data_IF_590603622375
#
_entry.id   IF_590603622375
#
_cell.length_a   1.000
_cell.length_b   1.000
_cell.length_c   1.000
_cell.angle_alpha   90.00
_cell.angle_beta   90.00
_cell.angle_gamma   90.00
#
_symmetry.space_group_name_H-M   'P 1'
#
loop_
_entity.id
_entity.type
_entity.pdbx_description
1 polymer ?
#
# COMPACT_ATOMS: atom_id res chain seq x y z
N UNK A 1 8.04 -48.84 -48.92
CA UNK A 1 7.76 -46.66 -49.11
C UNK A 1 6.85 -46.49 -48.95
N UNK A 2 5.54 -46.94 -49.31
CA UNK A 2 4.23 -46.41 -49.04
C UNK A 2 3.78 -46.70 -47.24
N UNK A 3 3.89 -47.43 -46.83
CA UNK A 3 3.68 -47.92 -45.75
C UNK A 3 4.51 -47.32 -44.50
N UNK A 4 5.53 -46.93 -45.01
CA UNK A 4 6.46 -46.28 -43.78
C UNK A 4 6.28 -44.93 -44.09
N UNK A 5 6.11 -44.17 -45.17
CA UNK A 5 5.38 -42.88 -45.03
C UNK A 5 4.15 -42.52 -43.90
N UNK A 6 3.14 -43.57 -44.07
CA UNK A 6 2.26 -43.41 -43.75
C UNK A 6 2.48 -43.44 -41.89
N UNK A 7 2.84 -44.47 -41.83
CA UNK A 7 3.55 -44.42 -39.93
C UNK A 7 3.78 -43.42 -39.64
N UNK A 8 4.69 -42.49 -40.49
CA UNK A 8 5.77 -41.35 -40.14
C UNK A 8 4.40 -40.08 -39.86
N UNK A 9 3.74 -40.15 -40.78
CA UNK A 9 2.27 -39.25 -40.42
C UNK A 9 1.80 -39.38 -39.70
N UNK A 10 1.58 -40.99 -39.42
CA UNK A 10 0.73 -40.96 -38.04
C UNK A 10 1.24 -40.59 -36.60
N UNK A 11 2.52 -40.92 -36.71
CA UNK A 11 3.19 -40.65 -35.37
C UNK A 11 3.31 -39.06 -35.50
N UNK A 12 3.72 -38.10 -35.99
CA UNK A 12 3.85 -36.75 -36.44
C UNK A 12 2.32 -36.52 -36.00
N UNK A 13 1.67 -36.66 -36.64
CA UNK A 13 -0.20 -36.28 -35.71
C UNK A 13 -0.03 -36.50 -34.56
N UNK A 14 -0.30 -37.84 -33.99
CA UNK A 14 0.01 -38.24 -32.56
C UNK A 14 0.60 -36.83 -31.57
N UNK A 15 1.75 -36.81 -32.05
CA UNK A 15 3.07 -35.66 -31.55
C UNK A 15 2.59 -34.32 -31.21
N UNK A 16 1.57 -33.83 -32.81
CA UNK A 16 0.98 -32.55 -32.75
C UNK A 16 0.07 -32.42 -31.53
N UNK A 17 -0.74 -33.74 -31.51
CA UNK A 17 -1.85 -33.61 -31.02
C UNK A 17 -1.39 -33.45 -29.48
N UNK A 18 -0.14 -34.21 -28.71
CA UNK A 18 -0.21 -34.22 -27.62
C UNK A 18 0.60 -33.07 -27.36
N UNK A 19 1.37 -32.09 -28.26
CA UNK A 19 1.88 -30.85 -28.04
C UNK A 19 0.56 -29.43 -27.84
N UNK A 20 -0.58 -30.03 -28.63
CA UNK A 20 -1.69 -28.92 -28.79
C UNK A 20 -2.12 -29.11 -27.04
N UNK A 21 -2.47 -30.29 -26.45
CA UNK A 21 -2.77 -30.98 -25.53
C UNK A 21 -2.67 -30.35 -24.26
N UNK A 22 -0.77 -30.45 -24.14
CA UNK A 22 0.05 -30.02 -23.47
C UNK A 22 -0.20 -27.98 -23.51
N UNK A 23 -0.51 -27.53 -24.28
CA UNK A 23 -0.34 -26.34 -24.71
C UNK A 23 -1.80 -25.62 -24.07
N UNK A 24 -2.71 -26.57 -24.54
CA UNK A 24 -4.12 -26.04 -23.84
C UNK A 24 -4.20 -26.28 -22.61
N UNK A 25 -3.79 -27.21 -21.74
CA UNK A 25 -4.17 -27.35 -20.31
C UNK A 25 -3.16 -26.36 -19.80
N UNK A 26 -1.27 -25.99 -19.80
CA UNK A 26 -1.35 -24.69 -19.78
C UNK A 26 -1.45 -23.40 -19.56
N UNK A 27 -1.83 -23.11 -20.93
CA UNK A 27 -2.42 -21.58 -21.22
C UNK A 27 -3.96 -21.57 -20.04
N UNK A 28 -4.48 -22.80 -20.28
CA UNK A 28 -5.93 -22.75 -19.63
C UNK A 28 -5.65 -22.62 -17.93
N UNK A 29 -4.55 -23.17 -17.64
CA UNK A 29 -4.54 -22.97 -16.32
C UNK A 29 -4.06 -21.64 -15.70
N UNK A 30 -3.25 -20.85 -16.50
CA UNK A 30 -2.60 -19.48 -16.34
C UNK A 30 -3.57 -18.85 -16.78
N UNK A 31 -4.71 -18.99 -17.87
CA UNK A 31 -6.16 -18.11 -17.82
C UNK A 31 -7.09 -18.47 -16.53
N UNK A 32 -7.26 -19.34 -15.93
CA UNK A 32 -7.81 -19.52 -14.67
C UNK A 32 -7.53 -18.93 -13.39
N UNK A 33 -6.41 -19.25 -13.19
CA UNK A 33 -5.38 -18.73 -12.29
C UNK A 33 -5.65 -16.99 -12.31
N UNK A 34 -5.52 -16.23 -13.48
CA UNK A 34 -5.50 -15.32 -13.61
C UNK A 34 -7.23 -14.56 -13.58
N UNK A 35 -7.78 -15.47 -14.20
CA UNK A 35 -9.27 -14.61 -13.54
C UNK A 35 -9.88 -15.14 -12.01
N UNK A 36 -9.22 -15.89 -11.64
CA UNK A 36 -9.23 -15.97 -10.06
C UNK A 36 -8.65 -15.01 -9.52
N UNK A 37 -7.54 -14.29 -9.78
CA UNK A 37 -6.82 -13.72 -8.89
C UNK A 37 -7.57 -12.38 -9.46
N UNK A 38 -7.79 -11.88 -10.57
CA UNK A 38 -8.95 -10.78 -10.58
C UNK A 38 -9.84 -10.31 -10.38
N UNK A 39 -10.80 -11.75 -9.87
CA UNK A 39 -12.11 -11.68 -9.59
C UNK A 39 -11.87 -11.48 -8.06
N UNK A 40 -10.82 -12.33 -7.35
CA UNK A 40 -10.42 -12.36 -5.53
C UNK A 40 -10.04 -10.73 -5.25
N UNK A 41 -9.16 -9.87 -6.45
CA UNK A 41 -8.67 -8.77 -6.19
C UNK A 41 -9.73 -8.21 -6.48
N UNK A 42 -10.86 -8.17 -7.47
CA UNK A 42 -11.93 -6.94 -7.81
C UNK A 42 -12.70 -6.93 -6.42
N UNK A 43 -13.16 -7.95 -5.79
CA UNK A 43 -13.77 -8.15 -4.47
C UNK A 43 -12.79 -7.53 -3.48
N UNK A 44 -12.13 -7.62 -3.22
CA UNK A 44 -11.17 -7.28 -2.45
C UNK A 44 -10.70 -5.76 -2.29
N UNK A 45 -10.87 -4.94 -3.80
CA UNK A 45 -10.64 -3.63 -3.86
C UNK A 45 -11.91 -2.89 -3.57
N UNK A 46 -13.28 -3.68 -4.70
CA UNK A 46 -14.74 -3.19 -3.93
C UNK A 46 -15.11 -3.08 -2.61
N UNK A 47 -14.28 -4.02 -2.22
CA UNK A 47 -14.41 -4.04 -0.47
C UNK A 47 -13.20 -3.32 0.51
N UNK A 48 -12.52 -2.18 -0.32
CA UNK A 48 -11.92 -1.49 0.55
C UNK A 48 -12.56 -0.52 0.48
N UNK A 49 -13.15 0.12 2.22
CA UNK A 49 -13.68 0.86 2.75
C UNK A 49 -13.08 2.29 2.13
N UNK A 50 -13.93 2.79 1.82
CA UNK A 50 -13.74 4.33 1.22
C UNK A 50 -12.49 4.27 2.54
N UNK A 51 -11.30 5.25 1.82
CA UNK A 51 -10.26 6.11 2.36
C UNK A 51 -10.94 6.88 3.69
N UNK A 52 -12.12 7.26 3.40
CA UNK A 52 -12.94 8.30 4.62
C UNK A 52 -13.64 7.21 5.62
N UNK A 53 -13.81 5.70 5.73
CA UNK A 53 -14.21 5.30 6.26
C UNK A 53 -13.27 4.51 6.95
N UNK A 54 -12.08 3.59 6.88
CA UNK A 54 -10.80 3.74 7.39
C UNK A 54 -9.95 4.71 8.49
N UNK A 55 -10.22 5.83 7.58
CA UNK A 55 -10.24 7.02 8.27
C UNK A 55 -11.24 7.32 9.60
N UNK A 56 -12.45 6.75 9.18
CA UNK A 56 -13.69 7.10 10.81
C UNK A 56 -13.15 6.20 11.90
N UNK A 57 -12.58 4.81 11.30
CA UNK A 57 -12.44 3.77 11.79
C UNK A 57 -11.26 4.48 12.83
N UNK A 58 -10.20 4.99 12.92
CA UNK A 58 -8.60 5.31 13.22
C UNK A 58 -9.62 6.63 13.82
N UNK A 59 -10.83 7.34 13.65
CA UNK A 59 -11.48 8.68 14.36
C UNK A 59 -12.54 7.55 15.67
N UNK A 60 -11.90 6.52 15.76
CA UNK A 60 -12.72 5.51 16.80
C UNK A 60 -13.09 6.30 18.35
N UNK A 61 -13.50 6.22 18.77
CA UNK A 61 -14.27 7.73 20.13
C UNK A 61 -13.10 6.85 21.05
N UNK A 62 -12.14 6.46 20.72
CA UNK A 62 -11.20 6.02 21.75
C UNK A 62 -9.67 6.68 21.52
N UNK A 63 -9.59 7.13 21.09
CA UNK A 63 -8.47 7.85 20.78
C UNK A 63 -7.89 8.47 22.24
N UNK A 64 -6.93 8.60 22.91
CA UNK A 64 -6.68 9.15 24.12
C UNK A 64 -5.64 10.48 23.65
N UNK A 65 -5.79 11.41 24.55
CA UNK A 65 -4.94 13.00 24.10
C UNK A 65 -3.69 12.29 24.40
N UNK A 66 -3.24 13.21 23.52
CA UNK A 66 -1.31 12.89 23.32
C UNK A 66 -0.43 14.80 23.83
N UNK A 67 0.36 14.59 24.29
CA UNK A 67 0.94 15.40 24.37
C UNK A 67 2.44 15.79 23.70
N UNK A 68 2.82 16.60 22.73
CA UNK A 68 3.82 17.00 21.87
C UNK A 68 4.82 17.96 22.45
N UNK A 69 6.36 17.35 23.20
CA UNK A 69 7.09 18.28 23.42
C UNK A 69 7.85 18.45 22.49
N UNK A 70 8.31 20.26 22.53
CA UNK A 70 9.14 20.44 21.75
C UNK A 70 10.25 21.32 22.67
N UNK A 71 11.59 20.78 22.92
CA UNK A 71 12.57 20.89 23.43
C UNK A 71 13.19 22.16 22.70
N UNK A 72 13.33 23.21 22.46
CA UNK A 72 13.62 24.15 22.18
C UNK A 72 14.93 25.04 22.98
N UNK A 73 16.36 25.32 21.80
CA UNK A 73 17.42 25.93 22.30
C UNK A 73 18.36 26.31 21.24
N UNK A 74 18.18 28.18 21.43
CA UNK A 74 18.50 28.74 19.67
C UNK A 74 17.82 28.12 18.83
N UNK A 75 16.66 27.69 18.47
CA UNK A 75 15.51 27.81 17.25
C UNK A 75 14.79 28.96 16.75
N UNK A 76 15.38 29.93 16.78
CA UNK A 76 14.60 31.41 16.00
C UNK A 76 14.55 31.10 15.15
N UNK A 77 14.87 30.07 14.26
CA UNK A 77 14.92 30.27 12.63
C UNK A 77 14.12 28.92 12.43
N UNK A 78 14.03 28.20 13.06
CA UNK A 78 12.84 26.60 12.81
C UNK A 78 11.58 26.47 13.95
N UNK A 79 11.76 27.63 15.21
CA UNK A 79 10.42 27.56 16.27
C UNK A 79 9.32 27.32 15.67
N UNK A 80 9.14 28.23 14.88
CA UNK A 80 7.50 28.96 14.16
C UNK A 80 7.30 27.52 13.27
N UNK A 81 7.82 26.93 12.57
CA UNK A 81 8.05 26.07 11.48
C UNK A 81 7.50 24.38 12.03
N UNK A 82 8.13 24.34 13.00
CA UNK A 82 8.13 23.42 14.59
C UNK A 82 6.38 23.21 14.74
N UNK A 83 6.32 24.53 15.48
CA UNK A 83 5.07 24.96 15.98
C UNK A 83 3.70 24.33 14.67
N UNK A 84 4.05 25.23 14.11
CA UNK A 84 2.89 24.94 12.71
C UNK A 84 2.62 23.49 12.12
N UNK A 85 3.51 23.05 12.28
CA UNK A 85 3.54 21.48 11.62
C UNK A 85 3.17 21.04 13.13
N UNK A 86 3.06 20.74 14.11
CA UNK A 86 3.04 20.39 15.28
C UNK A 86 0.99 20.41 15.52
N UNK A 87 0.71 21.66 15.01
CA UNK A 87 -0.83 22.08 14.93
C UNK A 87 -1.41 21.47 13.82
N UNK A 88 -0.66 20.83 12.68
CA UNK A 88 -1.53 20.36 11.67
C UNK A 88 -1.50 18.89 11.89
N UNK A 89 -1.29 18.20 12.83
CA UNK A 89 -1.54 16.94 12.81
C UNK A 89 -2.89 16.44 13.03
N UNK A 90 -3.54 15.40 12.29
CA UNK A 90 -4.97 14.78 12.20
C UNK A 90 -4.95 13.90 13.53
N UNK A 91 -5.09 14.56 14.74
CA UNK A 91 -5.11 13.64 15.91
C UNK A 91 -6.31 14.48 16.60
N UNK A 92 -7.40 14.11 17.30
CA UNK A 92 -8.59 14.67 18.03
C UNK A 92 -8.39 15.68 18.99
N UNK A 93 -7.08 15.56 20.37
CA UNK A 93 -7.25 15.91 20.84
C UNK A 93 -5.69 15.78 21.32
N UNK A 94 -4.85 16.71 21.36
CA UNK A 94 -3.64 16.91 21.57
C UNK A 94 -2.92 18.69 22.01
N UNK A 95 -2.10 18.27 23.53
CA UNK A 95 -1.57 19.68 23.75
C UNK A 95 0.00 19.45 23.14
N UNK A 96 0.27 21.27 22.71
CA UNK A 96 1.94 21.39 22.63
C UNK A 96 2.33 21.91 23.85
N UNK A 97 3.81 21.34 23.96
CA UNK A 97 4.61 21.73 25.49
C UNK A 97 5.90 22.58 24.78
N UNK A 98 6.43 23.56 24.90
CA UNK A 98 7.57 24.22 24.50
C UNK A 98 8.13 24.28 25.33
N UNK A 99 9.60 23.31 25.66
CA UNK A 99 10.40 23.84 26.49
C UNK A 99 11.65 24.52 25.89
N UNK A 100 11.65 25.88 26.74
CA UNK A 100 12.78 26.17 26.44
C UNK A 100 14.13 26.01 27.30
N UNK A 101 15.28 25.28 26.76
CA UNK A 101 16.19 25.18 27.54
C UNK A 101 17.18 26.47 27.72
N UNK A 102 16.18 27.51 27.70
CA UNK A 102 17.34 28.66 28.54
C UNK A 102 17.80 29.00 26.89
N UNK A 103 17.74 29.28 25.66
CA UNK A 103 18.02 30.23 24.60
C UNK A 103 18.13 31.41 24.94
N UNK A 104 19.50 31.58 24.20
CA UNK A 104 19.94 32.70 24.36
C UNK A 104 19.59 33.74 22.87
N UNK A 105 19.03 33.00 22.64
CA UNK A 105 18.56 34.04 21.36
C UNK A 105 17.11 34.63 21.29
N UNK A 106 16.36 34.72 19.87
CA UNK A 106 15.38 34.72 19.98
C UNK A 106 13.84 33.69 19.74
N UNK A 107 14.09 33.09 20.45
CA UNK A 107 13.34 31.74 20.34
C UNK A 107 12.10 31.80 20.99
N UNK A 108 12.04 32.46 22.24
CA UNK A 108 11.06 32.93 23.11
C UNK A 108 10.01 33.71 22.23
N UNK A 109 10.73 34.93 20.75
CA UNK A 109 10.18 35.76 21.13
C UNK A 109 9.67 36.64 19.70
N UNK A 110 9.42 34.56 19.04
CA UNK A 110 8.91 34.55 18.60
C UNK A 110 8.09 33.14 18.10
N UNK A 111 7.50 32.90 19.05
CA UNK A 111 6.47 32.18 19.49
C UNK A 111 5.40 32.99 19.93
#
# INVERSE_FOLDING_TARGET
MFLSLLSLANTLLCFQVLVLLIFLIINGSYTYVTIFAFRHLRKSVDARPDLAQLLALTKSANMRPISIVVPAYNEQVTILDTVLAATRINYPEFEILIVNDGSTDETLQRL
#
